data_IF_733958144598
#
_entry.id   IF_733958144598
#
_cell.length_a   1.000
_cell.length_b   1.000
_cell.length_c   1.000
_cell.angle_alpha   90.00
_cell.angle_beta   90.00
_cell.angle_gamma   90.00
#
_symmetry.space_group_name_H-M   'P 1'
#
loop_
_entity.id
_entity.type
_entity.pdbx_description
1 polymer ?
#
# COMPACT_ATOMS: atom_id res chain seq x y z
N UNK A 1 0.75 -23.94 -25.09
CA UNK A 1 2.50 -24.04 -24.49
C UNK A 1 3.40 -22.75 -24.24
N UNK A 2 3.70 -22.23 -25.14
CA UNK A 2 4.64 -21.79 -25.92
C UNK A 2 4.30 -20.16 -25.25
N UNK A 3 3.27 -19.57 -26.32
CA UNK A 3 2.30 -18.32 -25.52
C UNK A 3 1.94 -18.20 -24.17
N UNK A 4 1.33 -19.22 -23.72
CA UNK A 4 1.31 -18.81 -22.43
C UNK A 4 2.32 -18.60 -21.40
N UNK A 5 3.33 -19.43 -21.44
CA UNK A 5 4.40 -19.00 -21.00
C UNK A 5 5.10 -17.32 -21.51
N UNK A 6 5.11 -17.23 -22.88
CA UNK A 6 5.58 -15.61 -22.89
C UNK A 6 4.82 -15.21 -22.13
N UNK A 7 3.54 -14.78 -22.07
CA UNK A 7 2.57 -14.39 -21.43
C UNK A 7 3.05 -13.96 -19.63
N UNK A 8 3.19 -15.60 -18.90
CA UNK A 8 3.56 -15.37 -17.55
C UNK A 8 5.14 -14.42 -17.31
N UNK A 9 5.68 -14.53 -18.06
CA UNK A 9 7.28 -14.10 -18.22
C UNK A 9 6.64 -12.05 -18.16
N UNK A 10 5.65 -11.63 -18.11
CA UNK A 10 5.86 -10.54 -18.61
C UNK A 10 5.61 -10.08 -17.22
N UNK A 11 6.25 -8.86 -16.59
CA UNK A 11 6.16 -7.88 -16.09
C UNK A 11 5.79 -6.65 -15.96
N UNK A 12 5.24 -5.98 -14.33
CA UNK A 12 5.11 -4.72 -14.56
C UNK A 12 3.67 -4.49 -15.31
N UNK A 13 4.00 -3.19 -16.33
CA UNK A 13 3.10 -3.03 -16.86
C UNK A 13 2.40 -3.91 -18.53
N UNK A 14 3.89 -4.72 -18.58
CA UNK A 14 3.28 -5.37 -19.11
C UNK A 14 2.85 -7.23 -18.95
N UNK A 15 2.58 -7.05 -17.70
CA UNK A 15 2.22 -8.08 -17.38
C UNK A 15 0.32 -8.42 -17.80
N UNK A 16 0.06 -9.33 -17.84
CA UNK A 16 -1.53 -9.45 -17.86
C UNK A 16 -2.45 -8.71 -17.24
N UNK A 17 -3.24 -8.43 -17.85
CA UNK A 17 -4.37 -8.28 -16.36
C UNK A 17 -3.50 -6.46 -15.29
N UNK A 18 -2.67 -5.89 -15.59
CA UNK A 18 -1.66 -4.92 -15.35
C UNK A 18 -2.78 -3.64 -15.11
N UNK A 19 -3.15 -3.45 -16.52
CA UNK A 19 -4.24 -2.17 -17.02
C UNK A 19 -5.57 -2.75 -17.42
N UNK A 20 -5.16 -3.73 -18.31
CA UNK A 20 -7.15 -4.23 -19.02
C UNK A 20 -7.17 -4.85 -17.99
N UNK A 21 -8.25 -4.18 -17.20
CA UNK A 21 -9.51 -5.16 -16.20
C UNK A 21 -10.08 -6.30 -16.58
N UNK A 22 -10.27 -6.27 -17.62
CA UNK A 22 -10.90 -7.57 -18.33
C UNK A 22 -9.91 -8.89 -18.98
N UNK A 23 -8.81 -8.37 -18.28
CA UNK A 23 -7.69 -9.73 -18.76
C UNK A 23 -7.28 -10.09 -17.55
N UNK A 24 -8.04 -9.63 -15.95
CA UNK A 24 -7.63 -9.64 -14.91
C UNK A 24 -7.98 -10.93 -14.34
N UNK A 25 -9.14 -11.55 -14.52
CA UNK A 25 -9.51 -12.62 -14.08
C UNK A 25 -8.91 -14.05 -14.95
N UNK A 26 -8.59 -13.78 -16.34
CA UNK A 26 -7.83 -14.63 -17.13
C UNK A 26 -6.61 -15.52 -16.11
N UNK A 27 -5.33 -13.82 -15.10
CA UNK A 27 -4.45 -14.07 -14.58
C UNK A 27 -4.89 -14.96 -13.38
N UNK A 28 -6.15 -14.77 -12.59
CA UNK A 28 -6.60 -16.03 -11.65
C UNK A 28 -6.50 -17.07 -12.18
N UNK A 29 -7.02 -17.14 -13.33
CA UNK A 29 -6.91 -18.52 -13.79
C UNK A 29 -5.83 -19.18 -13.91
N UNK A 30 -5.02 -18.83 -14.53
CA UNK A 30 -3.54 -19.05 -15.00
C UNK A 30 -2.85 -19.22 -13.75
N UNK A 31 -3.07 -18.53 -13.06
CA UNK A 31 -2.37 -18.53 -11.81
C UNK A 31 -2.76 -19.61 -10.65
N UNK A 32 -3.68 -19.83 -10.93
CA UNK A 32 -4.40 -20.67 -9.88
C UNK A 32 -5.66 -20.34 -8.76
N UNK A 33 -5.63 -18.87 -8.46
CA UNK A 33 -6.03 -18.16 -7.38
C UNK A 33 -7.83 -18.48 -7.00
N UNK A 34 -8.38 -18.76 -6.04
CA UNK A 34 -9.81 -18.33 -6.30
C UNK A 34 -10.03 -16.77 -5.80
N UNK A 35 -9.44 -15.95 -5.13
CA UNK A 35 -9.50 -14.44 -5.25
C UNK A 35 -8.22 -13.98 -4.59
N UNK A 36 -8.42 -12.58 -5.18
CA UNK A 36 -7.12 -11.94 -5.13
C UNK A 36 -7.00 -10.04 -4.50
N UNK A 37 -6.49 -10.02 -3.26
CA UNK A 37 -6.76 -8.50 -2.89
C UNK A 37 -5.55 -7.95 -3.83
N UNK A 38 -6.34 -6.67 -4.94
CA UNK A 38 -5.85 -6.05 -5.75
C UNK A 38 -4.98 -4.44 -5.08
N UNK A 39 -4.00 -4.33 -5.33
CA UNK A 39 -2.90 -3.61 -5.07
C UNK A 39 -2.76 -2.67 -6.10
N UNK A 40 -2.99 -1.11 -6.09
CA UNK A 40 -1.76 -0.31 -7.10
C UNK A 40 -0.53 0.07 -7.22
N UNK A 41 0.65 -0.05 -8.20
CA UNK A 41 1.89 0.03 -8.10
C UNK A 41 2.17 1.02 -8.52
N UNK A 42 2.02 1.71 -9.28
CA UNK A 42 1.75 3.29 -9.66
C UNK A 42 0.80 4.06 -8.68
N UNK A 43 -0.10 3.86 -8.19
CA UNK A 43 -0.82 5.29 -7.32
C UNK A 43 0.25 4.97 -6.14
N UNK A 44 0.75 4.03 -5.66
CA UNK A 44 1.73 4.61 -4.46
C UNK A 44 2.60 5.87 -4.77
N UNK A 45 3.11 6.01 -5.66
CA UNK A 45 3.20 7.29 -5.77
C UNK A 45 2.51 8.51 -5.45
N UNK A 46 1.68 8.17 -5.59
CA UNK A 46 0.65 9.54 -5.27
C UNK A 46 1.09 10.04 -3.38
N UNK A 47 2.02 9.32 -3.12
CA UNK A 47 2.32 8.88 -1.37
C UNK A 47 3.48 10.64 -1.28
N UNK A 48 3.89 11.04 -2.72
CA UNK A 48 4.33 12.37 -2.54
C UNK A 48 3.29 13.40 -2.57
N UNK A 49 2.27 13.34 -2.60
CA UNK A 49 1.32 14.55 -2.39
C UNK A 49 0.90 14.58 -0.92
N UNK A 50 1.40 13.56 -0.09
CA UNK A 50 1.36 13.59 2.00
C UNK A 50 2.86 14.87 2.31
N UNK A 51 2.45 15.55 1.50
CA UNK A 51 4.37 16.34 2.37
C UNK A 51 3.52 16.99 2.85
N UNK A 52 2.04 17.66 3.30
CA UNK A 52 1.39 18.30 4.51
C UNK A 52 1.55 19.71 4.09
N UNK A 53 1.80 20.00 2.20
CA UNK A 53 1.78 21.49 1.75
C UNK A 53 0.21 21.45 0.80
N UNK A 54 0.03 19.95 0.32
CA UNK A 54 -1.66 19.30 -0.49
C UNK A 54 -2.53 18.63 -0.01
N UNK A 55 -2.64 18.42 1.71
CA UNK A 55 -3.32 18.16 2.03
C UNK A 55 -4.95 17.37 1.52
N UNK A 56 -5.42 18.80 1.00
CA UNK A 56 -6.67 18.68 0.07
C UNK A 56 -6.67 17.84 -1.30
N UNK A 57 -5.27 17.81 -1.81
CA UNK A 57 -4.81 17.60 -3.21
C UNK A 57 -4.85 15.62 -2.52
N UNK A 58 -3.91 15.32 -1.44
CA UNK A 58 -3.53 14.08 -1.46
C UNK A 58 -5.08 13.34 -1.28
N UNK A 59 -6.21 13.76 -0.44
CA UNK A 59 -7.37 13.42 -0.08
C UNK A 59 -8.43 13.06 -1.32
N UNK A 60 -7.97 13.87 -2.11
CA UNK A 60 -8.95 13.81 -3.47
C UNK A 60 -8.55 13.00 -4.25
N UNK A 61 -6.88 12.84 -4.39
CA UNK A 61 -6.33 11.91 -5.22
C UNK A 61 -6.68 10.73 -4.39
N UNK A 62 -6.49 10.40 -3.61
CA UNK A 62 -7.05 8.99 -2.64
C UNK A 62 -8.71 8.67 -2.92
N UNK A 63 -9.23 9.47 -2.53
CA UNK A 63 -10.85 9.62 -3.76
C UNK A 63 -11.35 8.54 -4.96
N UNK A 64 -10.37 9.41 -5.71
CA UNK A 64 -10.09 9.12 -7.23
C UNK A 64 -10.01 8.27 -7.19
N UNK A 65 -8.60 7.38 -6.52
CA UNK A 65 -8.22 5.68 -6.87
C UNK A 65 -8.91 5.42 -6.25
N UNK A 66 -9.54 5.66 -5.15
CA UNK A 66 -10.91 4.45 -4.71
C UNK A 66 -11.95 4.31 -5.64
N UNK A 67 -12.03 5.45 -5.94
CA UNK A 67 -13.27 4.92 -7.29
C UNK A 67 -12.85 4.10 -8.47
N UNK A 68 -11.23 4.25 -9.05
CA UNK A 68 -10.63 3.34 -9.84
C UNK A 68 -10.60 2.18 -9.73
N UNK A 69 -9.87 1.99 -8.33
CA UNK A 69 -10.09 0.42 -7.72
C UNK A 69 -11.03 -0.28 -7.52
N UNK A 70 -12.33 0.30 -7.18
CA UNK A 70 -13.75 -0.52 -7.26
C UNK A 70 -14.12 -0.58 -9.16
N UNK A 71 -13.66 0.27 -10.01
CA UNK A 71 -14.04 0.08 -10.98
C UNK A 71 -12.95 -1.00 -11.88
N UNK A 72 -11.54 -0.97 -11.19
CA UNK A 72 -10.60 -2.15 -12.15
C UNK A 72 -11.47 -3.64 -11.34
N UNK A 73 -12.08 -3.37 -10.14
CA UNK A 73 -12.43 -4.90 -9.34
C UNK A 73 -13.40 -5.60 -9.76
N UNK A 74 -14.69 -4.58 -10.16
CA UNK A 74 -16.14 -4.80 -11.05
C UNK A 74 -15.85 -5.69 -11.64
N UNK A 75 -15.04 -6.30 -12.34
CA UNK A 75 -15.26 -7.27 -13.77
C UNK A 75 -15.19 -8.58 -13.20
N UNK A 76 -14.94 -9.05 -12.05
CA UNK A 76 -15.13 -10.31 -11.59
C UNK A 76 -15.23 -10.55 -9.92
N UNK A 77 -15.61 -11.10 -8.88
CA UNK A 77 -15.91 -10.98 -7.90
C UNK A 77 -14.67 -11.63 -6.90
N UNK A 78 -13.91 -12.23 -7.35
CA UNK A 78 -12.69 -12.68 -6.99
C UNK A 78 -11.19 -11.45 -6.83
N UNK A 79 -12.12 -10.36 -7.42
CA UNK A 79 -11.21 -9.21 -7.24
C UNK A 79 -11.36 -8.16 -6.08
N UNK A 80 -10.67 -8.28 -5.17
CA UNK A 80 -11.28 -7.49 -3.94
C UNK A 80 -10.08 -5.95 -3.94
N UNK A 81 -11.03 -5.23 -3.83
CA UNK A 81 -10.71 -3.73 -4.29
C UNK A 81 -9.79 -3.77 -2.72
N UNK A 82 -8.96 -2.55 -2.84
CA UNK A 82 -8.10 -2.00 -1.79
C UNK A 82 -8.11 -0.41 -1.66
N UNK A 83 -9.05 0.39 -0.89
CA UNK A 83 -9.13 1.46 -0.77
C UNK A 83 -7.39 2.21 -0.10
N UNK A 84 -7.09 3.41 -0.59
CA UNK A 84 -6.26 4.41 -0.10
C UNK A 84 -6.64 5.19 0.96
N UNK A 85 -5.90 5.61 2.12
CA UNK A 85 -6.41 6.15 2.94
C UNK A 85 -5.20 6.92 3.37
N UNK A 86 -4.57 8.83 3.00
CA UNK A 86 -4.00 9.19 3.41
C UNK A 86 -3.79 9.79 4.64
N UNK A 87 -2.87 9.61 5.86
CA UNK A 87 -3.13 9.99 7.00
C UNK A 87 -2.49 11.64 7.69
N UNK A 88 -2.87 12.32 6.14
CA UNK A 88 -1.91 13.70 6.52
C UNK A 88 -3.49 14.96 7.02
N UNK A 89 -4.29 14.66 7.35
CA UNK A 89 -5.01 15.30 7.35
C UNK A 89 -6.47 14.11 8.79
N UNK A 90 -6.26 14.63 9.33
CA UNK A 90 -6.65 13.81 10.98
C UNK A 90 -8.15 13.68 10.52
N UNK A 91 -8.78 15.05 10.13
CA UNK A 91 -10.44 14.98 9.93
C UNK A 91 -11.07 14.28 8.62
N UNK A 92 -10.42 14.02 7.58
CA UNK A 92 -10.25 13.77 6.41
C UNK A 92 -10.26 11.80 6.16
N UNK A 93 -8.89 11.62 6.96
CA UNK A 93 -8.53 10.08 7.02
C UNK A 93 -9.64 9.39 7.64
N UNK A 94 -10.54 9.34 8.61
CA UNK A 94 -11.23 8.47 8.95
C UNK A 94 -12.84 8.71 7.85
N UNK A 95 -13.07 9.54 6.90
CA UNK A 95 -14.03 10.01 6.09
C UNK A 95 -13.77 8.99 4.90
N UNK A 96 -12.25 9.55 3.94
CA UNK A 96 -11.93 8.81 3.38
C UNK A 96 -11.96 7.25 3.22
N UNK A 97 -11.87 6.83 5.32
CA UNK A 97 -12.02 4.96 5.05
C UNK A 97 -13.41 5.17 5.11
N UNK A 98 -14.22 5.24 5.43
CA UNK A 98 -15.73 5.57 5.59
C UNK A 98 -16.29 4.99 3.87
N UNK A 99 -15.84 6.17 3.23
CA UNK A 99 -16.56 6.32 1.44
C UNK A 99 -15.66 5.15 1.35
N UNK A 100 -14.61 4.68 1.66
CA UNK A 100 -14.05 3.59 0.55
C UNK A 100 -14.71 2.27 0.76
N UNK A 101 -15.09 1.87 2.09
CA UNK A 101 -15.77 0.64 2.63
C UNK A 101 -17.16 0.61 2.06
N UNK A 102 -17.95 1.77 2.23
CA UNK A 102 -18.92 1.86 1.74
C UNK A 102 -19.31 1.58 0.30
N UNK A 103 -17.81 2.20 -0.57
CA UNK A 103 -18.14 1.80 -1.66
C UNK A 103 -17.68 0.33 -2.45
N UNK A 104 -17.04 -0.23 -1.31
CA UNK A 104 -16.68 -2.31 -1.29
C UNK A 104 -15.44 -2.50 -0.74
N UNK A 105 -14.49 -1.47 -0.74
CA UNK A 105 -13.16 -1.93 -0.47
C UNK A 105 -12.94 -3.05 0.28
N UNK A 106 -12.48 -3.84 0.41
CA UNK A 106 -12.13 -5.14 1.12
C UNK A 106 -10.79 -4.76 2.06
N UNK A 107 -9.96 -3.85 2.17
CA UNK A 107 -8.80 -3.46 2.37
C UNK A 107 -8.68 -2.14 2.86
N UNK A 108 -7.89 -1.87 3.96
CA UNK A 108 -7.78 -0.27 3.36
C UNK A 108 -6.42 0.17 3.41
N UNK A 109 -5.64 0.72 2.59
CA UNK A 109 -3.75 0.73 2.54
C UNK A 109 -3.98 2.09 3.23
N UNK A 110 -2.63 2.24 4.04
CA UNK A 110 -2.41 3.35 4.68
C UNK A 110 -1.04 3.61 4.39
N UNK A 111 -0.31 4.79 4.30
CA UNK A 111 0.63 5.10 4.33
C UNK A 111 1.89 4.41 5.42
N UNK A 112 2.99 3.47 5.12
CA UNK A 112 4.14 3.16 5.78
C UNK A 112 4.68 3.86 6.41
N UNK A 113 4.72 4.87 6.16
CA UNK A 113 6.06 6.18 6.99
C UNK A 113 4.92 7.46 7.82
N UNK A 114 5.63 7.78 8.87
CA UNK A 114 5.10 8.90 9.28
C UNK A 114 4.61 10.36 8.82
N UNK A 115 3.43 10.36 8.70
CA UNK A 115 2.98 11.69 8.01
C UNK A 115 3.25 13.42 8.76
N UNK A 116 3.27 14.07 8.21
CA UNK A 116 3.93 15.59 8.12
C UNK A 116 3.10 16.10 9.44
N UNK A 117 3.89 16.31 10.85
CA UNK A 117 3.18 16.81 11.82
C UNK A 117 2.46 15.94 12.79
N UNK A 118 2.12 15.01 12.82
CA UNK A 118 1.95 14.17 13.91
C UNK A 118 2.63 12.59 13.52
N UNK A 119 1.76 11.81 14.82
CA UNK A 119 1.93 10.29 14.60
C UNK A 119 1.22 9.39 14.00
N UNK A 120 1.44 8.36 13.62
CA UNK A 120 0.67 7.52 12.93
C UNK A 120 -0.82 6.98 14.12
N UNK A 121 -0.06 6.98 15.23
CA UNK A 121 -0.61 6.80 16.42
C UNK A 121 -1.59 7.73 16.83
N UNK A 122 -1.57 8.84 16.26
CA UNK A 122 -2.36 10.51 16.71
C UNK A 122 -4.26 10.09 17.02
N UNK A 123 -4.39 10.56 18.71
CA UNK A 123 -5.40 10.19 18.90
C UNK A 123 -6.70 10.47 18.12
N UNK A 124 -6.68 11.51 17.11
CA UNK A 124 -7.85 11.97 16.11
C UNK A 124 -7.58 11.11 14.86
N UNK A 125 -6.98 10.04 14.77
CA UNK A 125 -7.09 8.79 14.21
C UNK A 125 -7.78 7.44 14.63
N UNK A 126 -8.41 7.68 15.92
CA UNK A 126 -9.12 6.26 16.73
C UNK A 126 -10.42 6.27 15.68
N UNK A 127 -10.75 6.97 15.05
CA UNK A 127 -12.20 7.10 14.47
C UNK A 127 -12.15 6.09 12.84
N UNK A 128 -10.59 5.76 12.41
CA UNK A 128 -9.81 5.39 11.20
C UNK A 128 -9.92 4.39 12.05
N UNK A 129 -9.06 3.57 12.81
CA UNK A 129 -9.13 2.09 13.69
C UNK A 129 -10.54 1.51 13.81
N UNK A 130 -11.42 2.27 14.60
CA UNK A 130 -12.39 1.71 14.73
C UNK A 130 -13.24 1.58 13.66
N UNK A 131 -13.43 2.59 12.30
CA UNK A 131 -14.00 1.99 11.28
C UNK A 131 -13.53 0.61 10.73
N UNK A 132 -11.74 0.81 11.01
CA UNK A 132 -11.79 -0.94 10.32
C UNK A 132 -11.85 -2.18 10.90
N UNK A 133 -12.05 -2.13 12.32
CA UNK A 133 -12.22 -3.45 13.59
C UNK A 133 -13.47 -3.64 12.76
N UNK A 134 -15.01 -2.64 13.58
CA UNK A 134 -16.26 -2.39 13.01
C UNK A 134 -16.36 -3.27 11.77
N UNK A 135 -15.78 -3.14 10.68
CA UNK A 135 -15.75 -3.58 9.31
C UNK A 135 -15.36 -4.89 9.57
N UNK A 136 -14.19 -5.45 10.34
CA UNK A 136 -13.66 -6.22 10.47
C UNK A 136 -12.82 -6.42 8.89
N UNK A 137 -12.35 -5.56 8.31
CA UNK A 137 -11.18 -5.54 7.51
C UNK A 137 -9.92 -5.52 7.82
N UNK A 138 -8.86 -5.28 7.08
CA UNK A 138 -7.68 -5.38 7.52
C UNK A 138 -7.38 -3.78 6.72
N UNK A 139 -5.70 -3.34 7.96
CA UNK A 139 -5.28 -2.46 7.42
C UNK A 139 -4.08 -2.78 7.12
N UNK A 140 -3.67 -2.00 6.13
CA UNK A 140 -2.69 -2.57 5.03
C UNK A 140 -1.50 -1.89 5.04
N UNK A 141 -0.29 -2.24 4.61
CA UNK A 141 1.23 -1.42 5.14
C UNK A 141 1.53 -1.65 3.08
N UNK A 142 2.04 -0.91 2.56
CA UNK A 142 2.67 -1.39 1.63
C UNK A 142 4.34 -0.69 2.38
N UNK A 143 5.14 -1.60 2.25
CA UNK A 143 6.83 -1.00 2.39
C UNK A 143 7.31 -0.28 1.70
N UNK A 144 8.43 0.76 1.79
CA UNK A 144 8.60 1.43 1.22
C UNK A 144 8.03 2.91 0.80
N UNK A 145 7.62 3.24 2.26
CA UNK A 145 6.80 4.81 1.90
C UNK A 145 7.96 5.87 1.98
N UNK A 146 9.12 5.30 2.94
CA UNK A 146 10.19 6.31 3.33
C UNK A 146 11.70 5.11 3.07
N UNK A 147 12.21 5.54 2.17
CA UNK A 147 13.90 4.23 2.50
C UNK A 147 14.84 5.71 2.82
N UNK A 148 14.67 6.14 3.51
CA UNK A 148 15.69 7.24 4.57
C UNK A 148 16.77 6.31 5.43
N UNK A 149 17.99 5.96 4.62
CA UNK A 149 19.24 5.37 4.94
C UNK A 149 20.27 6.71 5.16
N UNK A 150 21.42 6.54 5.68
CA UNK A 150 22.33 7.48 5.92
C UNK A 150 23.03 6.89 5.04
N UNK A 151 23.28 7.98 4.00
CA UNK A 151 24.22 7.76 2.92
C UNK A 151 25.79 6.88 3.16
N UNK A 152 26.29 7.36 4.12
CA UNK A 152 27.41 6.78 4.63
C UNK A 152 27.24 5.43 4.88
N UNK A 153 26.69 4.65 5.02
CA UNK A 153 26.04 3.10 4.85
C UNK A 153 26.96 2.26 3.31
N UNK A 154 26.56 3.16 2.33
CA UNK A 154 26.75 2.81 0.95
C UNK A 154 28.44 3.01 1.05
N UNK A 155 29.22 4.04 1.64
CA UNK A 155 30.66 4.00 1.45
C UNK A 155 31.46 2.99 2.01
N UNK A 156 31.58 2.28 1.66
CA UNK A 156 32.20 1.31 2.11
C UNK A 156 33.35 0.62 1.36
N UNK A 157 33.70 1.80 0.49
CA UNK A 157 34.80 1.56 0.04
C UNK A 157 34.86 0.24 -1.47
N UNK A 158 34.09 -0.73 -1.88
CA UNK A 158 33.73 -1.64 -2.25
C UNK A 158 33.16 -0.94 -3.70
N UNK A 159 32.98 -1.59 -4.70
CA UNK A 159 32.68 -1.06 -6.23
C UNK A 159 31.32 -1.53 -5.82
N UNK A 160 29.99 -0.30 -5.77
CA UNK A 160 28.53 -1.08 -5.82
C UNK A 160 28.05 -2.20 -6.54
N UNK A 161 27.56 -3.01 -5.20
CA UNK A 161 26.64 -3.99 -6.30
C UNK A 161 25.43 -3.90 -6.32
N UNK A 162 25.00 -3.52 -7.52
CA UNK A 162 23.67 -3.14 -8.31
C UNK A 162 22.91 -4.58 -8.51
N UNK A 163 21.83 -4.32 -8.13
CA UNK A 163 20.91 -5.50 -8.88
C UNK A 163 21.07 -6.88 -7.94
N UNK A 164 20.52 -6.21 -6.78
CA UNK A 164 20.71 -7.62 -5.63
C UNK A 164 19.61 -9.01 -5.93
N UNK A 165 18.71 -8.69 -6.35
CA UNK A 165 17.49 -9.42 -7.32
C UNK A 165 17.30 -10.12 -8.35
N UNK A 166 18.68 -9.63 -8.96
CA UNK A 166 19.33 -10.09 -10.73
C UNK A 166 18.08 -9.60 -11.77
N UNK A 167 17.62 -8.68 -11.50
CA UNK A 167 16.91 -7.88 -12.59
C UNK A 167 17.41 -6.07 -12.25
N UNK A 168 16.14 -5.49 -12.94
CA UNK A 168 16.23 -4.26 -13.67
C UNK A 168 15.97 -3.26 -12.40
N UNK A 169 15.86 -3.42 -11.27
CA UNK A 169 15.67 -2.89 -9.78
C UNK A 169 16.39 -1.95 -9.39
N UNK A 170 17.95 -2.18 -9.49
CA UNK A 170 19.06 -1.58 -8.94
C UNK A 170 19.16 -0.82 -8.03
N UNK A 171 18.65 -1.93 -6.58
CA UNK A 171 18.77 -1.91 -5.56
C UNK A 171 20.00 -2.46 -5.11
N UNK A 172 20.69 -1.48 -4.51
CA UNK A 172 21.77 -2.37 -3.69
C UNK A 172 21.34 -3.24 -1.85
N UNK A 173 22.18 -4.13 -1.95
CA UNK A 173 21.94 -4.88 -0.73
C UNK A 173 21.32 -3.56 0.69
N UNK A 174 22.00 -3.06 0.64
CA UNK A 174 21.58 -1.70 2.23
C UNK A 174 20.47 -0.97 1.24
N UNK A 175 19.99 -0.53 0.49
CA UNK A 175 19.01 -0.31 0.48
C UNK A 175 17.75 -0.76 0.24
N UNK A 176 17.94 -1.97 0.10
CA UNK A 176 16.82 -2.94 0.24
C UNK A 176 16.32 -3.33 1.63
N UNK A 177 17.55 -3.25 2.58
CA UNK A 177 17.23 -2.92 4.02
C UNK A 177 16.73 -1.99 4.79
N UNK A 178 16.85 -0.72 3.92
CA UNK A 178 15.71 0.29 4.11
C UNK A 178 14.39 0.42 3.80
N UNK A 179 14.16 -0.48 2.77
CA UNK A 179 12.66 -0.64 2.43
C UNK A 179 12.16 -0.56 3.52
N UNK A 180 11.70 -1.48 4.80
CA UNK A 180 10.81 -1.70 6.00
C UNK A 180 11.22 -0.99 6.87
N UNK A 181 11.88 0.06 6.73
CA UNK A 181 12.36 0.51 7.84
C UNK A 181 11.06 1.52 8.56
N UNK A 182 10.77 2.17 7.58
CA UNK A 182 9.20 3.24 7.90
C UNK A 182 8.33 2.12 8.52
N UNK A 183 7.92 1.51 7.95
CA UNK A 183 6.95 0.23 8.55
C UNK A 183 7.13 -0.04 9.67
N UNK A 184 8.51 -0.20 10.28
CA UNK A 184 8.99 -1.09 11.75
C UNK A 184 8.90 0.24 12.41
N UNK A 185 8.92 1.69 12.20
CA UNK A 185 8.89 2.85 13.10
C UNK A 185 7.12 2.89 13.28
N UNK A 186 6.54 3.03 12.14
CA UNK A 186 5.14 3.23 12.02
C UNK A 186 4.22 2.14 13.03
N UNK A 187 4.74 0.55 13.08
CA UNK A 187 4.45 -0.49 13.52
C UNK A 187 4.27 -0.32 14.97
N UNK A 188 6.29 0.21 15.80
CA UNK A 188 6.70 0.38 16.63
C UNK A 188 5.56 1.30 18.03
N UNK A 189 5.78 2.61 17.05
CA UNK A 189 4.56 3.65 17.69
C UNK A 189 2.87 2.96 17.78
N UNK A 190 2.23 2.43 16.90
CA UNK A 190 0.98 1.64 17.35
C UNK A 190 0.99 0.99 18.43
N UNK A 191 1.94 0.19 18.63
CA UNK A 191 1.91 -0.64 19.85
C UNK A 191 2.36 -0.08 21.30
N UNK A 192 3.64 0.40 20.91
CA UNK A 192 3.69 1.60 22.28
C UNK A 192 2.92 1.98 22.89
N UNK A 193 2.30 3.23 21.94
CA UNK A 193 1.85 4.44 22.14
C UNK A 193 0.08 3.67 22.58
N UNK A 194 -0.75 2.02 22.69
CA UNK A 194 -1.73 1.45 23.20
C UNK A 194 -2.37 1.39 21.94
N UNK A 195 -1.87 1.26 20.64
CA UNK A 195 -3.39 1.51 19.76
C UNK A 195 -3.90 0.08 19.32
N UNK A 196 -3.17 -1.21 19.52
CA UNK A 196 -3.50 -2.15 19.43
C UNK A 196 -4.12 -2.77 20.81
N UNK A 197 -4.27 -2.26 21.92
CA UNK A 197 -4.48 -2.36 23.36
C UNK A 197 -6.26 -1.81 23.06
N UNK A 198 -6.13 -0.83 22.55
CA UNK A 198 -7.41 0.06 22.20
C UNK A 198 -8.41 -0.45 21.46
N UNK A 199 -7.97 -1.12 19.95
CA UNK A 199 -8.30 -2.02 19.04
C UNK A 199 -7.61 -3.28 18.87
N UNK A 200 -8.38 -4.47 19.80
CA UNK A 200 -7.65 -5.65 19.79
C UNK A 200 -8.24 -6.61 18.85
N UNK A 201 -8.77 -6.12 18.24
CA UNK A 201 -9.80 -7.04 16.52
C UNK A 201 -9.08 -6.49 15.61
N UNK A 202 -8.48 -5.00 15.64
CA UNK A 202 -8.04 -4.62 14.50
C UNK A 202 -7.20 -5.92 13.61
N UNK A 203 -7.35 -6.02 12.53
CA UNK A 203 -6.41 -6.48 11.76
C UNK A 203 -5.11 -5.60 11.16
N UNK A 204 -3.98 -6.48 11.11
CA UNK A 204 -2.83 -5.23 9.97
C UNK A 204 -2.02 -6.27 9.29
N UNK A 205 -1.34 -5.99 7.94
CA UNK A 205 -0.84 -7.04 7.10
C UNK A 205 0.29 -6.34 6.47
N UNK A 206 1.41 -6.72 6.24
CA UNK A 206 2.47 -5.62 5.34
C UNK A 206 3.07 -6.54 4.83
N UNK A 207 3.22 -5.63 3.48
CA UNK A 207 4.22 -6.37 2.16
C UNK A 207 4.29 -5.84 1.25
#
# INVERSE_FOLDING_TARGET
AGAEREIMLRRGHTALGAFRKEDRPKTLDYLGFTSQLVFTSDALGNYGLETGKTNKLACEAARAHNRMMIDFCNVDNRLLATGYVPLVDLQEAPRIALEALEMGCKGLIIPSRCPPGHSPSHTALEPLWSIAEEAGIPILFHVGGENKMDTAYHNNGLAPVLDFHGGAENFTSSSYMAIPLSLWQTMAVLIIDGGLDRHDKLKFAAF
#
